data_IF_114921824757
#
_entry.id   IF_114921824757
#
_cell.length_a   1.000
_cell.length_b   1.000
_cell.length_c   1.000
_cell.angle_alpha   90.00
_cell.angle_beta   90.00
_cell.angle_gamma   90.00
#
_symmetry.space_group_name_H-M   'P 1'
#
loop_
_entity.id
_entity.type
_entity.pdbx_description
1 polymer ?
#
# COMPACT_ATOMS: atom_id res chain seq x y z
N UNK A 1 -32.51 2.20 23.20
CA UNK A 1 -31.71 1.67 23.78
C UNK A 1 -30.60 2.95 23.42
N UNK A 2 -30.32 3.93 24.47
CA UNK A 2 -29.62 5.40 24.36
C UNK A 2 -27.90 4.53 23.87
N UNK A 3 -27.66 4.81 22.87
CA UNK A 3 -25.94 4.36 22.24
C UNK A 3 -25.86 5.54 23.50
N UNK A 4 -24.30 4.87 23.60
CA UNK A 4 -23.34 5.81 24.47
C UNK A 4 -22.19 6.58 23.92
N UNK A 5 -22.83 8.21 23.66
CA UNK A 5 -22.39 9.39 23.08
C UNK A 5 -21.26 9.52 22.73
N UNK A 6 -20.37 8.40 23.55
CA UNK A 6 -18.68 8.28 23.46
C UNK A 6 -18.54 7.93 22.12
N UNK A 7 -19.36 7.49 21.41
CA UNK A 7 -18.90 6.39 20.03
C UNK A 7 -19.66 7.14 19.15
N UNK A 8 -20.88 7.86 19.32
CA UNK A 8 -21.17 8.44 18.20
C UNK A 8 -20.43 9.16 17.10
N UNK A 9 -19.66 9.45 17.37
CA UNK A 9 -18.36 9.75 15.96
C UNK A 9 -17.44 8.89 15.68
N UNK A 10 -17.38 8.08 16.33
CA UNK A 10 -16.59 6.65 16.03
C UNK A 10 -17.44 5.79 15.13
N UNK A 11 -18.93 5.87 15.23
CA UNK A 11 -19.82 4.95 14.46
C UNK A 11 -19.96 5.99 12.98
N UNK A 12 -20.12 6.89 13.25
CA UNK A 12 -20.66 7.47 11.94
C UNK A 12 -19.14 7.37 10.85
N UNK A 13 -18.15 7.72 11.25
CA UNK A 13 -16.59 7.23 10.89
C UNK A 13 -16.57 5.77 10.35
N UNK A 14 -16.81 4.90 10.99
CA UNK A 14 -16.95 3.22 10.05
C UNK A 14 -18.17 3.53 9.47
N UNK A 15 -19.26 3.81 9.28
CA UNK A 15 -20.50 4.32 8.82
C UNK A 15 -19.70 4.59 7.12
N UNK A 16 -19.10 6.01 6.99
CA UNK A 16 -18.52 6.11 5.94
C UNK A 16 -17.70 5.80 5.11
N UNK A 17 -16.96 4.91 6.31
CA UNK A 17 -15.61 4.64 5.98
C UNK A 17 -15.68 2.48 5.38
N UNK A 18 -17.30 2.86 5.58
CA UNK A 18 -17.61 0.71 5.50
C UNK A 18 -17.20 0.19 4.01
N UNK A 19 -17.70 1.23 3.04
CA UNK A 19 -17.26 0.65 1.45
C UNK A 19 -15.54 0.94 1.35
N UNK A 20 -14.85 1.42 1.18
CA UNK A 20 -13.62 1.70 1.38
C UNK A 20 -12.88 0.49 2.32
N UNK A 21 -12.89 -0.03 2.94
CA UNK A 21 -12.42 -0.76 4.03
C UNK A 21 -12.81 -2.31 3.23
N UNK A 22 -13.89 -2.38 2.56
CA UNK A 22 -14.79 -3.62 2.22
C UNK A 22 -14.22 -3.66 1.18
N UNK A 23 -13.68 -2.63 0.28
CA UNK A 23 -13.37 -2.87 -1.44
C UNK A 23 -12.47 -3.55 -1.72
N UNK A 24 -11.46 -4.31 -1.21
CA UNK A 24 -10.62 -5.24 -1.18
C UNK A 24 -10.95 -6.84 -1.24
N UNK A 25 -12.25 -6.76 -0.70
CA UNK A 25 -13.50 -7.95 -1.16
C UNK A 25 -13.63 -8.19 -2.65
N UNK A 26 -13.54 -7.35 -3.25
CA UNK A 26 -13.95 -7.30 -4.62
C UNK A 26 -12.65 -8.18 -5.40
N UNK A 27 -11.43 -8.34 -5.02
CA UNK A 27 -10.03 -9.08 -5.31
C UNK A 27 -10.52 -10.86 -5.51
N UNK A 28 -9.25 -11.16 -6.00
CA UNK A 28 -9.27 -12.72 -5.86
C UNK A 28 -8.94 -12.85 -4.15
N UNK A 29 -9.37 -13.81 -3.63
CA UNK A 29 -9.50 -14.55 -2.58
C UNK A 29 -7.76 -14.24 -1.97
N UNK A 30 -6.50 -14.92 -2.92
CA UNK A 30 -5.17 -14.97 -2.66
C UNK A 30 -4.88 -13.96 -2.62
N UNK A 31 -5.50 -12.33 -2.93
CA UNK A 31 -5.03 -11.30 -2.56
C UNK A 31 -5.20 -10.61 -0.96
N UNK A 32 -6.16 -11.18 -0.23
CA UNK A 32 -7.28 -10.82 0.61
C UNK A 32 -6.22 -10.70 2.28
N UNK A 33 -5.20 -11.67 1.88
CA UNK A 33 -4.52 -11.60 3.03
C UNK A 33 -2.94 -10.20 3.34
N UNK A 34 -2.84 -9.79 1.56
CA UNK A 34 -2.04 -9.08 1.43
C UNK A 34 -2.85 -7.78 1.68
N UNK A 35 -3.83 -7.38 0.81
CA UNK A 35 -4.81 -6.04 1.02
C UNK A 35 -5.39 -6.06 2.11
N UNK A 36 -6.07 -6.99 2.92
CA UNK A 36 -6.78 -6.01 4.42
C UNK A 36 -5.85 -5.66 5.22
N UNK A 37 -4.58 -5.55 5.48
CA UNK A 37 -3.89 -4.63 6.46
C UNK A 37 -2.90 -3.66 5.40
N UNK A 38 -2.63 -2.44 6.36
CA UNK A 38 -1.59 -1.56 5.66
C UNK A 38 -0.10 -1.62 5.86
N UNK A 39 0.21 -3.15 6.88
CA UNK A 39 1.11 -3.23 7.39
C UNK A 39 2.39 -3.06 6.57
N UNK A 40 2.19 -3.82 5.25
CA UNK A 40 2.83 -3.81 3.72
C UNK A 40 3.66 -2.59 3.73
N UNK A 41 2.29 -1.88 3.35
CA UNK A 41 2.59 0.04 2.81
C UNK A 41 3.42 1.00 4.32
N UNK A 42 3.01 0.64 5.19
CA UNK A 42 3.34 1.48 6.67
C UNK A 42 5.18 1.07 6.38
N UNK A 43 6.04 -0.44 6.11
CA UNK A 43 6.60 -1.14 6.43
C UNK A 43 7.46 -0.75 4.61
N UNK A 44 6.74 -0.30 3.70
CA UNK A 44 7.43 0.50 2.82
C UNK A 44 7.69 1.68 2.84
N UNK A 45 6.79 2.80 3.59
CA UNK A 45 7.05 3.87 3.72
C UNK A 45 8.50 3.92 4.86
N UNK A 46 8.44 3.21 5.81
CA UNK A 46 9.58 3.51 6.71
C UNK A 46 10.79 3.34 6.24
N UNK A 47 11.16 2.30 5.27
CA UNK A 47 11.97 1.85 4.56
C UNK A 47 12.71 3.66 3.68
N UNK A 48 11.65 3.97 3.03
CA UNK A 48 11.76 4.85 2.14
C UNK A 48 12.16 6.55 2.68
N UNK A 49 11.41 6.51 4.09
CA UNK A 49 11.89 7.57 5.18
C UNK A 49 13.31 6.82 5.68
N UNK A 50 13.62 6.19 5.83
CA UNK A 50 15.20 5.72 6.06
C UNK A 50 15.94 6.04 5.48
N UNK A 51 16.07 5.59 4.27
CA UNK A 51 16.65 6.21 3.09
C UNK A 51 16.61 7.66 2.85
N UNK A 52 15.90 8.08 2.16
CA UNK A 52 15.56 9.82 2.43
C UNK A 52 16.24 10.62 3.70
N UNK A 53 16.40 10.34 4.52
CA UNK A 53 16.82 11.09 5.89
C UNK A 53 18.54 11.00 5.64
N UNK A 54 19.14 10.10 4.83
CA UNK A 54 20.43 9.70 5.20
C UNK A 54 20.80 10.99 3.53
N UNK A 55 20.16 11.35 2.85
CA UNK A 55 20.78 12.13 1.74
C UNK A 55 19.49 13.18 1.88
N UNK A 56 19.04 13.72 2.70
CA UNK A 56 18.19 15.16 3.61
C UNK A 56 17.26 15.68 2.54
N UNK A 57 18.31 16.28 1.40
CA UNK A 57 17.65 16.66 0.36
C UNK A 57 18.19 16.55 -1.25
N UNK A 58 17.02 16.34 -2.03
CA UNK A 58 17.47 16.11 -3.35
C UNK A 58 17.93 16.73 -4.40
N UNK A 59 18.86 17.11 -5.14
CA UNK A 59 18.96 17.77 -6.28
C UNK A 59 17.96 17.98 -7.12
N UNK A 60 17.40 16.88 -7.58
CA UNK A 60 15.94 16.98 -8.73
C UNK A 60 14.81 15.96 -8.22
N UNK A 61 13.93 16.07 -9.01
CA UNK A 61 12.99 15.14 -8.42
C UNK A 61 13.68 13.55 -9.39
N UNK A 62 14.31 13.27 -10.38
CA UNK A 62 15.01 12.28 -10.82
C UNK A 62 15.89 11.61 -10.34
N UNK A 63 16.58 12.34 -9.07
CA UNK A 63 17.11 11.55 -8.03
C UNK A 63 16.20 11.18 -6.69
N UNK A 64 15.26 11.81 -6.71
CA UNK A 64 14.73 11.24 -5.71
C UNK A 64 13.74 10.11 -6.40
N UNK A 65 13.53 9.64 -7.22
CA UNK A 65 12.70 8.94 -8.06
C UNK A 65 13.44 7.60 -8.53
N UNK A 66 15.03 8.09 -8.74
CA UNK A 66 15.64 7.07 -8.52
C UNK A 66 15.83 6.09 -7.26
N UNK A 67 15.59 6.44 -5.97
CA UNK A 67 16.38 6.35 -4.43
C UNK A 67 14.65 5.52 -4.39
N UNK A 68 13.83 5.80 -4.70
CA UNK A 68 12.42 5.15 -4.10
C UNK A 68 12.15 4.62 -5.32
N UNK A 69 12.33 4.61 -6.62
CA UNK A 69 12.40 2.79 -7.48
C UNK A 69 13.39 1.87 -7.12
N UNK A 70 14.69 2.10 -6.36
CA UNK A 70 15.45 0.71 -6.10
C UNK A 70 14.79 0.43 -4.92
N UNK A 71 14.47 1.27 -3.73
CA UNK A 71 13.67 0.63 -2.80
C UNK A 71 12.47 -0.08 -3.14
N UNK A 72 11.63 0.38 -4.31
CA UNK A 72 10.46 -0.78 -4.50
C UNK A 72 11.07 -2.01 -5.52
N UNK A 73 12.09 -1.89 -5.76
CA UNK A 73 13.04 -3.30 -6.83
C UNK A 73 13.29 -4.30 -5.58
N UNK A 74 13.95 -3.54 -4.36
CA UNK A 74 14.42 -4.07 -3.45
C UNK A 74 13.35 -5.00 -2.71
N UNK A 75 11.86 -4.07 -2.40
CA UNK A 75 11.14 -4.35 -2.15
C UNK A 75 10.23 -5.76 -2.54
N UNK A 76 10.02 -5.84 -4.06
CA UNK A 76 9.53 -6.26 -5.14
C UNK A 76 10.80 -7.97 -5.12
N UNK A 77 11.57 -7.46 -4.82
CA UNK A 77 12.20 -8.93 -5.06
C UNK A 77 12.22 -10.09 -3.69
N UNK A 78 12.46 -8.99 -2.57
CA UNK A 78 11.96 -9.71 -0.90
C UNK A 78 10.61 -10.58 -1.71
N UNK A 79 9.85 -9.95 -1.74
CA UNK A 79 8.24 -10.05 -2.27
C UNK A 79 7.89 -11.58 -2.42
N UNK A 80 8.70 -12.09 -3.63
CA UNK A 80 9.01 -12.73 -4.56
C UNK A 80 10.03 -13.99 -4.40
N UNK A 81 10.65 -13.79 -3.03
CA UNK A 81 11.35 -15.04 -2.41
C UNK A 81 10.63 -15.42 -1.01
N UNK A 82 9.11 -14.08 -1.22
CA UNK A 82 8.26 -15.49 0.06
C UNK A 82 7.68 -16.53 -0.03
N UNK A 83 7.62 -17.46 1.09
CA UNK A 83 6.97 -18.58 0.59
C UNK A 83 5.24 -18.84 0.01
N UNK A 84 5.09 -17.46 0.21
CA UNK A 84 3.68 -17.03 -0.21
C UNK A 84 3.57 -15.44 -1.01
N UNK A 85 3.76 -15.15 -1.95
CA UNK A 85 4.05 -14.11 -2.88
C UNK A 85 3.24 -13.20 -2.11
N UNK A 86 3.59 -11.57 -1.93
CA UNK A 86 2.44 -10.85 -1.46
C UNK A 86 1.48 -10.72 -2.58
N UNK A 87 1.52 -10.90 -4.08
CA UNK A 87 0.15 -11.31 -4.66
C UNK A 87 0.51 -12.51 -5.55
N UNK A 88 -0.64 -13.22 -5.08
CA UNK A 88 -0.40 -14.51 -6.08
C UNK A 88 -1.51 -14.58 -7.06
N UNK A 89 -1.54 -14.48 -8.20
CA UNK A 89 -2.54 -14.42 -9.24
C UNK A 89 -2.19 -14.41 -10.56
N UNK A 90 -2.37 -14.26 -11.57
CA UNK A 90 -2.66 -14.26 -13.10
C UNK A 90 -1.98 -12.38 -13.02
N UNK A 91 -0.92 -12.12 -13.38
CA UNK A 91 -0.41 -11.33 -13.81
C UNK A 91 -1.61 -10.20 -14.44
N UNK A 92 -2.31 -9.12 -13.74
CA UNK A 92 -3.12 -8.54 -15.17
C UNK A 92 -2.56 -8.24 -16.19
N UNK A 93 -2.70 -8.44 -17.46
CA UNK A 93 -2.18 -8.07 -18.83
C UNK A 93 -3.20 -7.04 -18.88
N UNK A 94 -3.46 -6.43 -18.42
CA UNK A 94 -4.19 -5.23 -18.54
C UNK A 94 -3.10 -4.17 -18.47
N UNK A 95 -2.90 -3.40 -19.66
CA UNK A 95 -1.61 -2.65 -19.97
C UNK A 95 -2.61 -1.18 -18.99
N UNK A 96 -1.77 -0.93 -17.87
CA UNK A 96 -1.96 0.04 -17.45
C UNK A 96 -1.93 1.15 -17.75
N UNK A 97 -2.71 1.97 -18.32
CA UNK A 97 -2.64 3.02 -19.20
C UNK A 97 -1.67 4.60 -18.25
N UNK A 98 -0.41 4.05 -18.37
CA UNK A 98 0.84 5.34 -18.01
C UNK A 98 0.77 5.96 -19.68
N UNK A 99 0.17 6.63 -19.19
CA UNK A 99 -0.23 8.26 -20.57
C UNK A 99 1.32 8.82 -20.06
N UNK A 100 1.87 8.47 -21.24
CA UNK A 100 3.53 8.90 -20.55
C UNK A 100 2.90 10.81 -21.57
N UNK A 101 1.99 11.74 -20.35
CA UNK A 101 2.28 12.84 -21.20
C UNK A 101 3.35 13.09 -20.26
#
# INVERSE_FOLDING_TARGET
MQGDSRYEAVLALLDQGFHDGLQYLSEPEDYHFSLRTTNSLERLNREIRRREKVVSIFPNVVSAERLIGAVLMDIQEEWQQMPKPFLQGPVLEEEFPFSTD
#
